data_IF_015354150642
#
_entry.id   IF_015354150642
#
_cell.length_a   1.000
_cell.length_b   1.000
_cell.length_c   1.000
_cell.angle_alpha   90.00
_cell.angle_beta   90.00
_cell.angle_gamma   90.00
#
_symmetry.space_group_name_H-M   'P 1'
#
loop_
_entity.id
_entity.type
_entity.pdbx_description
1 polymer ?
#
# COMPACT_ATOMS: atom_id res chain seq x y z
N UNK A 1 -35.16 -32.84 -12.34
CA UNK A 1 -34.74 -31.12 -12.63
C UNK A 1 -32.93 -31.34 -13.07
N UNK A 2 -32.83 -30.65 -14.26
CA UNK A 2 -31.58 -30.15 -14.28
C UNK A 2 -31.47 -29.07 -13.91
N UNK A 3 -30.18 -29.20 -12.87
CA UNK A 3 -29.28 -28.29 -12.27
C UNK A 3 -28.73 -27.23 -13.18
N UNK A 4 -28.84 -25.86 -12.37
CA UNK A 4 -28.00 -24.81 -13.33
C UNK A 4 -26.47 -25.49 -13.65
N UNK A 5 -26.07 -25.36 -14.54
CA UNK A 5 -24.63 -25.63 -14.69
C UNK A 5 -23.75 -24.76 -13.91
N UNK A 6 -22.35 -25.55 -13.17
CA UNK A 6 -21.49 -24.56 -12.59
C UNK A 6 -20.66 -22.99 -13.49
N UNK A 7 -20.68 -22.25 -13.20
CA UNK A 7 -19.92 -21.31 -13.47
C UNK A 7 -18.20 -21.59 -13.85
N UNK A 8 -18.10 -21.88 -15.12
CA UNK A 8 -16.46 -21.86 -15.73
C UNK A 8 -15.57 -20.90 -15.50
N UNK A 9 -14.65 -20.47 -15.08
CA UNK A 9 -13.84 -19.23 -15.78
C UNK A 9 -12.88 -19.83 -16.49
N UNK A 10 -12.60 -18.49 -17.83
CA UNK A 10 -11.99 -18.62 -18.72
C UNK A 10 -10.80 -18.03 -18.60
N UNK A 11 -9.54 -18.77 -19.07
CA UNK A 11 -8.07 -17.82 -19.37
C UNK A 11 -8.31 -16.83 -19.29
N UNK A 12 -9.20 -15.64 -19.74
CA UNK A 12 -9.39 -14.01 -20.25
C UNK A 12 -9.36 -14.01 -19.10
N UNK A 13 -11.07 -14.08 -18.23
CA UNK A 13 -11.05 -14.09 -16.98
C UNK A 13 -9.93 -13.76 -15.82
N UNK A 14 -9.33 -15.00 -15.68
CA UNK A 14 -7.83 -15.27 -14.68
C UNK A 14 -7.07 -14.49 -15.29
N UNK A 15 -6.74 -13.94 -16.56
CA UNK A 15 -5.57 -12.70 -16.48
C UNK A 15 -6.24 -11.37 -15.88
N UNK A 16 -7.54 -11.01 -16.44
CA UNK A 16 -8.16 -9.65 -15.82
C UNK A 16 -7.91 -10.14 -13.88
N UNK A 17 -9.13 -10.69 -13.35
CA UNK A 17 -8.74 -11.20 -12.11
C UNK A 17 -7.06 -11.05 -11.68
N UNK A 18 -6.09 -11.71 -11.91
CA UNK A 18 -4.69 -11.61 -11.80
C UNK A 18 -4.31 -9.85 -11.82
N UNK A 19 -4.67 -9.64 -12.88
CA UNK A 19 -4.41 -7.89 -13.07
C UNK A 19 -4.87 -7.02 -12.08
N UNK A 20 -6.10 -7.04 -11.97
CA UNK A 20 -6.67 -6.43 -11.27
C UNK A 20 -6.47 -6.65 -9.35
N UNK A 21 -6.57 -7.92 -9.27
CA UNK A 21 -5.89 -7.93 -8.10
C UNK A 21 -4.76 -7.20 -7.37
N UNK A 22 -4.15 -7.89 -8.40
CA UNK A 22 -2.64 -7.43 -8.84
C UNK A 22 -2.34 -6.13 -8.71
N UNK A 23 -3.38 -5.18 -8.99
CA UNK A 23 -3.30 -3.80 -8.85
C UNK A 23 -3.77 -3.15 -7.79
N UNK A 24 -4.69 -4.02 -6.64
CA UNK A 24 -4.98 -3.92 -5.57
C UNK A 24 -6.67 -3.23 -5.39
N UNK A 25 -7.12 -3.78 -6.80
CA UNK A 25 -8.24 -3.57 -7.09
C UNK A 25 -9.54 -4.17 -5.79
N UNK A 26 -10.72 -3.26 -5.20
CA UNK A 26 -11.20 -4.56 -3.97
C UNK A 26 -12.19 -5.38 -5.21
N UNK A 27 -12.58 -6.48 -4.46
CA UNK A 27 -13.32 -7.70 -4.78
C UNK A 27 -14.47 -7.20 -5.84
N UNK A 28 -15.40 -6.57 -5.11
CA UNK A 28 -16.55 -6.25 -5.43
C UNK A 28 -16.42 -5.47 -7.11
N UNK A 29 -14.90 -4.69 -6.80
CA UNK A 29 -14.94 -4.11 -8.42
C UNK A 29 -14.33 -4.98 -9.43
N UNK A 30 -13.46 -6.44 -9.17
CA UNK A 30 -13.27 -7.44 -9.94
C UNK A 30 -14.40 -8.20 -10.44
N UNK A 31 -15.24 -8.30 -8.96
CA UNK A 31 -16.19 -8.94 -9.64
C UNK A 31 -17.29 -8.57 -10.92
N UNK A 32 -17.90 -7.28 -10.88
CA UNK A 32 -18.40 -6.70 -11.82
C UNK A 32 -17.63 -6.22 -12.78
N UNK A 33 -16.30 -6.91 -13.23
CA UNK A 33 -15.52 -7.05 -14.65
C UNK A 33 -15.70 -8.45 -15.21
N UNK A 34 -15.93 -9.57 -14.67
CA UNK A 34 -16.46 -10.86 -15.26
C UNK A 34 -18.04 -11.01 -14.95
N UNK A 35 -18.71 -11.28 -16.15
CA UNK A 35 -19.90 -12.12 -16.61
C UNK A 35 -19.48 -13.27 -16.46
N UNK A 36 -20.81 -13.47 -15.88
CA UNK A 36 -21.34 -14.83 -16.27
C UNK A 36 -22.23 -15.44 -17.19
N UNK A 37 -21.40 -16.25 -18.31
CA UNK A 37 -22.00 -16.14 -19.31
C UNK A 37 -23.81 -16.97 -19.73
N UNK A 38 -24.17 -17.37 -18.08
CA UNK A 38 -25.63 -18.06 -18.29
C UNK A 38 -26.32 -16.94 -17.97
N UNK A 39 -26.08 -16.44 -16.91
CA UNK A 39 -27.38 -15.28 -16.51
C UNK A 39 -26.76 -13.54 -16.99
N UNK A 40 -25.79 -13.63 -17.96
CA UNK A 40 -25.45 -12.28 -18.53
C UNK A 40 -24.96 -11.27 -17.52
N UNK A 41 -24.69 -11.42 -16.36
CA UNK A 41 -24.49 -10.78 -15.22
C UNK A 41 -23.56 -10.88 -14.48
N UNK A 42 -22.69 -9.83 -13.98
CA UNK A 42 -21.16 -10.25 -12.96
C UNK A 42 -21.28 -10.72 -11.99
N UNK A 43 -20.18 -11.20 -11.53
CA UNK A 43 -19.83 -12.02 -10.38
C UNK A 43 -20.11 -11.10 -9.08
N UNK A 44 -21.01 -11.88 -8.45
CA UNK A 44 -20.58 -11.60 -6.95
C UNK A 44 -19.60 -11.87 -6.40
N UNK A 45 -18.76 -11.14 -4.82
CA UNK A 45 -17.55 -11.14 -4.74
C UNK A 45 -17.20 -12.56 -4.03
N UNK A 46 -18.28 -13.27 -3.88
CA UNK A 46 -18.63 -14.70 -3.03
C UNK A 46 -18.00 -15.15 -4.55
N UNK A 47 -18.43 -15.69 -5.18
CA UNK A 47 -18.36 -16.27 -6.68
C UNK A 47 -16.98 -15.98 -7.19
N UNK A 48 -16.51 -14.37 -7.22
CA UNK A 48 -15.25 -14.48 -7.65
C UNK A 48 -13.91 -15.23 -6.78
N UNK A 49 -14.12 -15.22 -5.02
CA UNK A 49 -13.58 -15.76 -4.11
C UNK A 49 -13.10 -17.58 -4.55
N UNK A 50 -14.46 -17.90 -4.80
CA UNK A 50 -14.38 -19.49 -5.22
C UNK A 50 -14.14 -19.77 -6.40
N UNK A 51 -14.09 -18.81 -7.17
CA UNK A 51 -13.39 -19.53 -8.54
C UNK A 51 -11.62 -19.16 -8.72
N UNK A 52 -11.82 -18.07 -7.90
CA UNK A 52 -10.26 -17.19 -8.66
C UNK A 52 -9.14 -17.07 -7.75
N UNK A 53 -9.21 -18.02 -6.61
CA UNK A 53 -8.75 -17.88 -5.49
C UNK A 53 -6.89 -17.82 -5.15
N UNK A 54 -6.45 -18.70 -6.05
CA UNK A 54 -5.07 -18.52 -7.07
C UNK A 54 -5.03 -17.60 -7.20
N UNK A 55 -5.36 -16.61 -8.14
CA UNK A 55 -5.32 -15.51 -8.61
C UNK A 55 -4.81 -14.36 -7.36
N UNK A 56 -6.50 -14.54 -6.63
CA UNK A 56 -6.53 -13.21 -5.85
C UNK A 56 -5.12 -13.50 -4.78
N UNK A 57 -4.78 -14.73 -4.22
CA UNK A 57 -3.63 -14.75 -3.36
C UNK A 57 -2.23 -14.66 -4.35
N UNK A 58 -1.98 -14.75 -5.37
CA UNK A 58 -1.16 -14.40 -5.93
C UNK A 58 -0.38 -13.12 -6.58
N UNK A 59 -1.69 -12.53 -7.16
CA UNK A 59 -1.71 -11.41 -8.13
C UNK A 59 -0.46 -10.49 -7.11
N UNK A 60 -0.72 -10.38 -5.99
CA UNK A 60 -0.02 -9.03 -5.82
C UNK A 60 1.64 -9.25 -5.84
N UNK A 61 2.19 -10.89 -5.62
CA UNK A 61 3.60 -10.80 -6.23
C UNK A 61 3.82 -11.27 -7.41
N UNK A 62 3.30 -11.76 -8.04
CA UNK A 62 3.29 -11.46 -9.82
C UNK A 62 3.43 -10.33 -10.17
N UNK A 63 2.57 -9.33 -9.96
CA UNK A 63 2.91 -7.94 -10.48
C UNK A 63 4.19 -6.77 -9.30
N UNK A 64 4.46 -7.30 -8.97
CA UNK A 64 5.46 -7.21 -8.16
C UNK A 64 6.81 -7.72 -8.29
N UNK A 65 6.67 -9.03 -8.67
CA UNK A 65 7.68 -9.37 -10.02
C UNK A 65 8.01 -8.62 -11.18
N UNK A 66 6.98 -8.01 -11.79
CA UNK A 66 6.65 -7.44 -13.02
C UNK A 66 7.09 -6.14 -13.07
N UNK A 67 7.08 -5.13 -12.28
CA UNK A 67 7.39 -3.92 -11.74
C UNK A 67 9.19 -4.08 -11.44
N UNK A 68 9.42 -4.86 -10.46
CA UNK A 68 11.10 -5.49 -10.30
C UNK A 68 11.53 -6.04 -11.79
N UNK A 69 11.31 -6.76 -12.60
CA UNK A 69 11.87 -6.79 -13.77
C UNK A 69 12.11 -5.79 -14.46
N UNK A 70 11.11 -4.76 -14.57
CA UNK A 70 10.98 -3.26 -15.11
C UNK A 70 12.18 -2.43 -14.65
N UNK A 71 12.09 -2.60 -13.15
CA UNK A 71 13.88 -1.78 -12.99
C UNK A 71 14.79 -2.13 -13.11
N UNK A 72 14.73 -3.49 -12.86
CA UNK A 72 16.00 -4.17 -13.68
C UNK A 72 16.54 -3.87 -15.05
N UNK A 73 15.69 -3.84 -16.11
CA UNK A 73 15.74 -3.62 -17.28
C UNK A 73 16.17 -2.43 -17.21
N UNK A 74 15.93 -1.45 -17.24
CA UNK A 74 15.70 0.16 -16.66
C UNK A 74 16.97 0.60 -16.42
N UNK A 75 17.14 -0.56 -15.21
CA UNK A 75 18.80 -0.41 -14.50
C UNK A 75 20.34 -1.03 -15.12
N UNK A 76 19.83 -1.87 -16.04
CA UNK A 76 21.00 -2.37 -17.32
C UNK A 76 20.63 -2.57 -18.53
N UNK A 77 19.66 -1.28 -18.68
CA UNK A 77 20.07 -0.61 -20.33
C UNK A 77 20.20 0.49 -20.14
N UNK A 78 20.29 1.31 -21.89
CA UNK A 78 20.33 2.92 -22.02
C UNK A 78 19.13 3.69 -22.00
N UNK A 79 18.35 3.22 -22.05
CA UNK A 79 16.66 4.21 -22.51
C UNK A 79 16.32 5.15 -21.47
N UNK A 80 15.14 5.68 -21.71
CA UNK A 80 15.04 6.03 -20.52
C UNK A 80 13.44 5.53 -20.27
N UNK A 81 12.95 5.61 -18.92
CA UNK A 81 11.66 4.62 -18.82
C UNK A 81 11.34 5.86 -17.82
N UNK A 82 10.33 5.50 -17.09
CA UNK A 82 9.06 5.82 -15.83
C UNK A 82 9.52 5.19 -14.44
N UNK A 83 10.81 5.58 -14.40
CA UNK A 83 11.60 4.87 -13.11
C UNK A 83 10.79 5.20 -11.49
N UNK A 84 10.55 6.87 -11.74
CA UNK A 84 10.27 7.21 -10.48
C UNK A 84 8.83 6.55 -10.23
N UNK A 85 7.63 6.49 -10.95
CA UNK A 85 6.28 5.02 -10.53
C UNK A 85 6.85 3.98 -10.11
N UNK A 86 7.95 3.24 -10.97
CA UNK A 86 8.45 1.99 -10.16
C UNK A 86 9.12 1.68 -9.02
N UNK A 87 9.58 2.62 -8.61
CA UNK A 87 10.50 3.28 -7.66
C UNK A 87 9.31 3.12 -6.55
N UNK A 88 8.01 4.40 -6.46
CA UNK A 88 7.15 4.60 -5.76
C UNK A 88 6.66 2.88 -5.55
N UNK A 89 6.04 2.17 -6.78
CA UNK A 89 5.36 1.00 -6.43
C UNK A 89 5.86 -0.05 -5.59
N UNK A 90 7.58 -0.33 -6.02
CA UNK A 90 8.24 -1.07 -4.98
C UNK A 90 8.56 -0.62 -3.28
N UNK A 91 8.32 0.67 -3.17
CA UNK A 91 8.26 1.26 -1.61
C UNK A 91 6.86 1.16 -1.40
N UNK A 92 5.89 1.46 -1.69
CA UNK A 92 4.87 1.16 -1.38
C UNK A 92 3.91 -0.26 -1.14
N UNK A 93 4.03 -1.09 -1.95
CA UNK A 93 3.39 -2.55 -2.49
C UNK A 93 3.83 -3.16 -2.11
N UNK A 94 5.13 -3.15 -3.04
CA UNK A 94 6.23 -4.50 -2.68
C UNK A 94 7.09 -4.38 -1.15
N UNK A 95 7.26 -3.43 -0.91
CA UNK A 95 7.32 -2.77 1.17
C UNK A 95 8.85 -3.11 0.76
N UNK A 96 9.33 -2.48 -0.52
CA UNK A 96 11.33 -2.73 -0.55
C UNK A 96 10.98 -1.11 0.47
N UNK A 97 12.29 -1.25 1.27
CA UNK A 97 13.42 -0.24 2.05
C UNK A 97 14.48 -0.53 1.86
N UNK A 98 15.29 1.48 1.87
CA UNK A 98 16.62 1.02 2.36
C UNK A 98 16.65 0.28 3.39
N UNK A 99 17.78 -0.19 3.83
CA UNK A 99 18.56 -0.87 4.91
C UNK A 99 18.26 0.25 5.57
N UNK A 100 18.14 -0.52 7.15
CA UNK A 100 17.77 0.46 8.15
C UNK A 100 19.69 1.44 8.59
N UNK A 101 19.37 2.56 8.39
CA UNK A 101 20.13 3.39 8.98
C UNK A 101 20.24 3.57 10.26
N UNK A 102 21.70 2.82 11.12
CA UNK A 102 22.03 3.13 12.32
C UNK A 102 21.55 4.51 12.68
N UNK A 103 20.80 5.50 13.87
CA UNK A 103 20.82 6.75 13.30
C UNK A 103 21.33 7.30 15.08
N UNK A 104 22.90 7.50 14.97
CA UNK A 104 23.74 7.80 15.75
C UNK A 104 23.22 9.09 16.55
N UNK A 105 22.61 9.00 17.75
CA UNK A 105 22.19 10.32 18.10
C UNK A 105 23.15 10.62 19.37
N UNK A 106 23.94 11.81 19.21
CA UNK A 106 24.73 12.37 19.55
C UNK A 106 24.04 13.92 20.21
N UNK A 107 24.13 14.20 21.65
CA UNK A 107 23.87 15.79 22.05
C UNK A 107 25.74 16.52 21.40
N UNK A 108 25.58 17.66 21.95
CA UNK A 108 26.65 19.10 21.85
C UNK A 108 27.59 18.39 21.62
N UNK A 109 28.97 18.47 20.81
CA UNK A 109 30.41 18.02 21.07
C UNK A 109 30.47 16.70 21.23
N UNK A 110 28.98 15.49 20.60
CA UNK A 110 29.10 14.04 20.91
C UNK A 110 29.12 13.80 22.04
N UNK A 111 28.33 14.57 22.94
CA UNK A 111 28.16 13.99 24.34
C UNK A 111 27.14 13.64 24.47
N UNK A 112 26.29 13.53 25.13
CA UNK A 112 25.11 12.75 25.68
C UNK A 112 23.82 13.74 25.17
N UNK A 113 22.76 13.37 24.68
CA UNK A 113 21.72 14.17 24.30
C UNK A 113 20.79 15.06 25.51
N UNK A 114 20.86 16.15 25.67
CA UNK A 114 20.35 16.79 26.49
C UNK A 114 19.11 17.15 26.93
N UNK A 115 17.93 16.58 27.22
CA UNK A 115 16.50 16.59 27.22
C UNK A 115 16.17 17.80 28.48
N UNK A 116 15.75 19.01 28.00
CA UNK A 116 15.71 19.98 29.11
C UNK A 116 14.00 19.73 28.97
N UNK A 117 13.47 19.90 30.03
CA UNK A 117 11.74 20.09 30.52
C UNK A 117 11.25 20.72 31.30
N UNK A 118 10.95 21.42 30.97
CA UNK A 118 10.08 22.72 31.89
C UNK A 118 9.09 22.47 32.63
N UNK A 119 8.90 22.01 33.94
CA UNK A 119 7.68 21.89 34.63
C UNK A 119 7.20 22.76 35.28
N UNK A 120 6.06 23.44 33.73
CA UNK A 120 5.71 24.58 34.29
C UNK A 120 5.22 24.74 35.66
N UNK A 121 4.82 25.13 36.67
CA UNK A 121 4.13 25.67 37.88
C UNK A 121 2.68 26.40 37.58
N UNK A 122 1.60 25.71 37.24
CA UNK A 122 0.11 27.05 36.70
C UNK A 122 -0.13 27.78 37.98
N UNK A 123 0.66 27.88 39.04
CA UNK A 123 0.43 28.61 39.88
C UNK A 123 1.45 29.68 39.74
N UNK A 124 2.72 29.38 39.64
CA UNK A 124 3.64 30.57 39.21
C UNK A 124 3.27 31.47 37.81
N UNK A 125 2.33 30.55 36.58
CA UNK A 125 2.08 31.22 35.59
C UNK A 125 0.71 32.08 35.67
N UNK A 126 0.14 31.37 36.95
CA UNK A 126 -1.15 32.38 36.95
C UNK A 126 -0.87 33.96 37.58
N UNK A 127 -0.07 33.90 38.50
CA UNK A 127 0.69 34.89 39.38
C UNK A 127 1.40 36.12 38.10
N UNK A 128 2.16 35.13 37.27
CA UNK A 128 3.29 36.26 36.34
C UNK A 128 1.89 36.98 35.60
N UNK A 129 0.99 35.90 34.74
CA UNK A 129 -0.70 36.54 34.49
C UNK A 129 -1.37 37.91 35.23
N UNK A 130 -1.25 37.74 36.34
CA UNK A 130 -1.87 38.37 36.76
C UNK A 130 -1.05 40.06 37.18
N UNK A 131 -0.20 39.67 37.66
CA UNK A 131 0.61 40.89 37.14
C UNK A 131 1.02 41.51 36.43
N UNK A 132 0.43 40.77 35.50
CA UNK A 132 0.99 41.67 33.51
C UNK A 132 -0.13 42.35 33.17
N UNK A 133 -1.37 41.82 33.65
CA UNK A 133 -2.48 42.54 33.72
C UNK A 133 -3.47 43.29 35.04
N UNK A 134 -2.20 43.73 36.09
CA UNK A 134 -2.46 44.42 37.12
C UNK A 134 -1.65 46.17 35.90
N UNK A 135 -0.42 45.50 35.32
CA UNK A 135 0.80 46.80 35.05
C UNK A 135 0.19 47.31 33.32
N UNK A 136 -1.23 46.99 32.76
CA UNK A 136 -2.05 47.86 31.92
C UNK A 136 -3.00 48.29 32.49
#
# INVERSE_FOLDING_TARGET
MAGRKPFQPTDEDRRVVTSLAGFGAPHEYIASQVINPQTGKPLTAKTLRAHFRAELDNARDKTNALVAQALFKQATGTGKGAVPAAIFWMKVRAGWKEPAQGIELTGKDGGPVEQRTTVVDEKQVAAAVAKLEDEY
#
